data_IF_376019191483
#
_entry.id   IF_376019191483
#
_cell.length_a   1.000
_cell.length_b   1.000
_cell.length_c   1.000
_cell.angle_alpha   90.00
_cell.angle_beta   90.00
_cell.angle_gamma   90.00
#
_symmetry.space_group_name_H-M   'P 1'
#
loop_
_entity.id
_entity.type
_entity.pdbx_description
1 polymer ?
#
# COMPACT_ATOMS: atom_id res chain seq x y z
N UNK A 1 -25.44 18.97 -4.87
CA UNK A 1 -24.41 18.19 -5.18
C UNK A 1 -23.29 17.91 -3.81
N UNK A 2 -22.79 18.71 -3.32
CA UNK A 2 -21.81 18.72 -2.25
C UNK A 2 -22.19 17.79 -1.25
N UNK A 3 -23.43 17.80 -0.61
CA UNK A 3 -23.80 16.26 0.20
C UNK A 3 -23.90 15.06 -0.36
N UNK A 4 -24.18 14.98 -1.74
CA UNK A 4 -23.95 13.58 -2.09
C UNK A 4 -22.57 13.05 -2.32
N UNK A 5 -21.96 14.35 -2.72
CA UNK A 5 -20.11 14.01 -2.98
C UNK A 5 -19.54 13.35 -1.29
N UNK A 6 -20.35 13.92 -0.20
CA UNK A 6 -19.74 13.95 0.94
C UNK A 6 -20.00 12.53 1.29
N UNK A 7 -21.02 11.96 1.16
CA UNK A 7 -21.23 10.32 1.00
C UNK A 7 -20.23 9.40 0.36
N UNK A 8 -19.38 9.94 -0.47
CA UNK A 8 -18.85 8.69 -0.92
C UNK A 8 -17.67 8.22 -0.25
N UNK A 9 -16.67 8.78 0.37
CA UNK A 9 -15.58 8.48 1.62
C UNK A 9 -16.57 7.36 2.14
N UNK A 10 -17.62 7.82 3.09
CA UNK A 10 -18.67 6.78 3.37
C UNK A 10 -18.70 5.41 2.91
N UNK A 11 -19.03 5.48 1.36
CA UNK A 11 -19.68 4.30 0.62
C UNK A 11 -18.18 3.74 -0.01
N UNK A 12 -17.60 4.24 0.00
CA UNK A 12 -15.95 3.86 -0.29
C UNK A 12 -15.83 2.82 1.04
N UNK A 13 -15.37 3.53 2.31
CA UNK A 13 -15.50 2.55 3.48
C UNK A 13 -16.24 1.71 3.56
N UNK A 14 -17.56 1.42 3.16
CA UNK A 14 -18.26 0.70 3.51
C UNK A 14 -18.27 -0.62 2.44
N UNK A 15 -17.65 -0.47 1.26
CA UNK A 15 -17.50 -1.19 -0.06
C UNK A 15 -16.30 -2.24 0.59
N UNK A 16 -15.36 -1.81 0.90
CA UNK A 16 -13.86 -2.04 1.71
C UNK A 16 -14.85 -3.17 2.98
N UNK A 17 -15.48 -2.58 3.65
CA UNK A 17 -16.33 -3.56 4.69
C UNK A 17 -16.59 -5.08 4.68
N UNK A 18 -17.66 -4.54 3.68
CA UNK A 18 -18.87 -5.63 3.30
C UNK A 18 -18.07 -6.31 2.12
N UNK A 19 -16.96 -5.92 1.23
CA UNK A 19 -15.90 -6.82 0.42
C UNK A 19 -15.49 -7.57 1.19
N UNK A 20 -14.64 -7.45 1.86
CA UNK A 20 -14.24 -7.83 3.15
C UNK A 20 -14.53 -8.64 4.08
N UNK A 21 -15.81 -8.81 4.49
CA UNK A 21 -16.58 -9.41 5.29
C UNK A 21 -17.32 -10.83 4.77
N UNK A 22 -17.51 -10.11 3.12
CA UNK A 22 -18.39 -11.11 2.43
C UNK A 22 -16.95 -12.47 1.96
N UNK A 23 -15.99 -11.90 1.94
CA UNK A 23 -14.74 -13.09 1.77
C UNK A 23 -14.78 -14.06 3.40
N UNK A 24 -15.33 -13.59 4.44
CA UNK A 24 -15.08 -14.99 5.06
C UNK A 24 -16.77 -15.90 4.87
N UNK A 25 -17.78 -14.71 4.75
CA UNK A 25 -19.12 -15.67 4.64
C UNK A 25 -19.27 -16.54 3.31
N UNK A 26 -18.54 -15.97 2.09
CA UNK A 26 -18.47 -16.79 1.00
C UNK A 26 -17.38 -17.42 0.42
N UNK A 27 -16.33 -18.02 1.07
CA UNK A 27 -15.32 -18.47 0.83
C UNK A 27 -15.11 -19.45 -0.17
N UNK A 28 -16.41 -19.91 -1.24
CA UNK A 28 -16.35 -20.89 -2.21
C UNK A 28 -15.93 -20.00 -3.39
N UNK A 29 -16.36 -18.70 -3.74
CA UNK A 29 -16.17 -17.74 -5.02
C UNK A 29 -15.19 -16.29 -4.74
N UNK A 30 -13.64 -16.28 -3.16
CA UNK A 30 -13.28 -15.90 -2.91
C UNK A 30 -12.74 -14.55 -4.17
N UNK A 31 -12.36 -14.93 -5.37
CA UNK A 31 -11.64 -14.06 -6.19
C UNK A 31 -12.61 -13.26 -7.41
N UNK A 32 -14.44 -14.04 -7.11
CA UNK A 32 -15.54 -12.90 -7.98
C UNK A 32 -15.78 -12.43 -6.67
N UNK A 33 -15.88 -12.25 -5.20
CA UNK A 33 -16.67 -11.25 -4.20
C UNK A 33 -15.41 -10.14 -4.32
N UNK A 34 -14.08 -10.20 -4.12
CA UNK A 34 -12.74 -9.67 -3.78
C UNK A 34 -12.99 -9.03 -5.75
N UNK A 35 -12.99 -9.43 -6.80
CA UNK A 35 -13.13 -8.87 -7.91
C UNK A 35 -14.70 -7.71 -8.34
N UNK A 36 -15.75 -7.97 -8.02
CA UNK A 36 -16.97 -7.03 -7.78
C UNK A 36 -16.31 -6.28 -6.66
N UNK A 37 -16.15 -6.27 -5.39
CA UNK A 37 -15.86 -5.29 -4.37
C UNK A 37 -14.78 -4.09 -5.34
N UNK A 38 -13.78 -4.77 -5.61
CA UNK A 38 -12.81 -3.91 -6.65
C UNK A 38 -13.34 -3.20 -7.96
N UNK A 39 -14.11 -3.55 -8.25
CA UNK A 39 -14.46 -3.13 -9.48
C UNK A 39 -15.87 -2.28 -8.90
N UNK A 40 -16.45 -2.31 -7.66
CA UNK A 40 -17.35 -0.96 -7.17
C UNK A 40 -16.38 -0.09 -6.41
N UNK A 41 -15.32 -0.42 -6.05
CA UNK A 41 -14.82 0.95 -5.05
C UNK A 41 -13.81 1.81 -6.23
N UNK A 42 -13.00 0.86 -7.39
CA UNK A 42 -12.77 1.64 -8.57
C UNK A 42 -13.77 2.62 -9.15
N UNK A 43 -15.54 2.14 -9.16
CA UNK A 43 -16.18 3.17 -9.56
C UNK A 43 -16.66 4.38 -8.80
N UNK A 44 -16.70 4.03 -7.15
CA UNK A 44 -16.73 4.75 -6.33
C UNK A 44 -15.62 5.95 -6.18
N UNK A 45 -14.05 5.71 -6.14
CA UNK A 45 -13.05 6.27 -6.16
C UNK A 45 -13.38 7.57 -7.81
N UNK A 46 -13.68 6.51 -8.78
CA UNK A 46 -13.88 7.53 -10.31
C UNK A 46 -14.51 8.28 -10.08
N UNK A 47 -15.88 8.20 -9.45
CA UNK A 47 -16.98 8.70 -9.36
C UNK A 47 -16.59 10.33 -8.68
N UNK A 48 -15.30 9.98 -7.07
CA UNK A 48 -15.21 10.66 -6.15
C UNK A 48 -14.05 11.99 -6.80
N UNK A 49 -13.38 11.27 -8.13
CA UNK A 49 -12.58 12.09 -8.74
C UNK A 49 -13.46 13.02 -10.24
N UNK A 50 -13.88 12.83 -10.22
CA UNK A 50 -15.09 13.19 -11.43
C UNK A 50 -14.59 12.77 -12.68
N UNK A 51 -14.37 11.24 -12.95
CA UNK A 51 -14.33 10.50 -14.10
C UNK A 51 -12.98 11.64 -14.81
N UNK A 52 -12.38 11.91 -14.19
CA UNK A 52 -11.17 12.79 -14.78
C UNK A 52 -10.15 12.57 -15.12
N UNK A 53 -10.42 11.41 -16.03
CA UNK A 53 -9.25 10.03 -16.55
C UNK A 53 -8.04 10.71 -17.29
N UNK A 54 -8.23 11.80 -17.88
CA UNK A 54 -7.28 12.46 -18.56
C UNK A 54 -6.33 12.88 -17.63
N UNK A 55 -5.96 13.12 -16.68
CA UNK A 55 -5.24 13.96 -15.61
C UNK A 55 -4.39 12.72 -14.96
N UNK A 56 -3.04 12.65 -15.29
CA UNK A 56 -2.40 11.32 -14.58
C UNK A 56 -2.62 11.72 -13.13
N UNK A 57 -2.83 12.76 -13.05
CA UNK A 57 -3.01 13.30 -10.63
C UNK A 57 -4.19 12.05 -10.63
N UNK A 58 -4.72 12.34 -11.71
CA UNK A 58 -6.68 11.19 -10.69
C UNK A 58 -6.05 9.84 -11.00
N UNK A 59 -4.84 9.15 -11.78
CA UNK A 59 -4.69 8.24 -12.05
C UNK A 59 -3.60 7.69 -10.64
N UNK A 60 -3.14 8.57 -10.17
CA UNK A 60 -2.19 8.25 -9.16
C UNK A 60 -3.04 8.42 -7.82
N UNK A 61 -3.75 9.24 -7.69
CA UNK A 61 -4.76 9.54 -6.60
C UNK A 61 -5.24 8.11 -6.27
N UNK A 62 -6.22 7.96 -7.17
CA UNK A 62 -7.24 6.56 -7.74
C UNK A 62 -6.03 5.34 -6.92
N UNK A 63 -5.10 5.40 -7.91
CA UNK A 63 -4.36 4.11 -7.10
C UNK A 63 -4.18 3.49 -6.41
N UNK A 64 -3.49 4.68 -4.93
CA UNK A 64 -3.36 4.07 -4.11
C UNK A 64 -4.15 3.54 -2.61
N UNK A 65 -5.17 4.38 -2.88
CA UNK A 65 -6.08 3.41 -1.83
C UNK A 65 -7.03 1.86 -2.64
N UNK A 66 -6.59 1.86 -4.01
CA UNK A 66 -6.98 0.57 -4.61
C UNK A 66 -5.60 -0.20 -4.84
N UNK A 67 -4.84 -0.07 -4.81
CA UNK A 67 -3.71 -0.91 -4.96
C UNK A 67 -3.53 -1.47 -2.78
N UNK A 68 -3.96 -0.68 -1.65
CA UNK A 68 -3.43 -0.89 -0.93
C UNK A 68 -5.34 -2.09 -0.41
N UNK A 69 -6.49 -1.27 -1.49
CA UNK A 69 -8.02 -2.42 -1.16
C UNK A 69 -6.92 -4.02 -1.93
N UNK A 70 -6.71 -3.96 -3.05
CA UNK A 70 -5.88 -4.94 -3.30
C UNK A 70 -5.05 -6.25 -2.69
N UNK A 71 -4.08 -5.70 -2.27
CA UNK A 71 -3.05 -6.10 -1.12
C UNK A 71 -3.90 -6.23 0.33
N UNK A 72 -4.94 -6.12 0.58
CA UNK A 72 -5.63 -6.44 1.81
C UNK A 72 -6.18 -7.60 1.66
N UNK A 73 -7.35 -7.31 0.40
CA UNK A 73 -8.07 -8.72 -0.10
C UNK A 73 -6.84 -10.36 -0.41
N UNK A 74 -6.24 -9.52 -0.85
CA UNK A 74 -5.08 -10.66 -1.21
C UNK A 74 -4.52 -11.34 0.07
N UNK A 75 -3.72 -10.46 1.66
CA UNK A 75 -3.91 -10.80 2.31
C UNK A 75 -4.86 -11.60 3.20
N UNK A 76 -6.40 -11.23 2.69
CA UNK A 76 -7.27 -11.84 3.45
C UNK A 76 -7.43 -13.56 2.99
N UNK A 77 -7.25 -13.87 2.30
CA UNK A 77 -6.90 -15.38 1.71
C UNK A 77 -6.36 -16.35 2.37
N UNK A 78 -5.10 -15.52 2.45
CA UNK A 78 -4.26 -16.34 3.84
C UNK A 78 -4.03 -16.40 4.92
N UNK A 79 -4.96 -15.54 5.66
CA UNK A 79 -5.08 -15.42 7.16
C UNK A 79 -6.14 -16.54 7.59
N UNK A 80 -5.81 -17.14 8.94
CA UNK A 80 -6.49 -18.00 9.84
C UNK A 80 -7.10 -17.53 10.67
N UNK A 81 -6.24 -17.15 11.05
CA UNK A 81 -6.98 -16.12 12.47
C UNK A 81 -7.66 -14.90 12.57
N UNK A 82 -9.29 -15.28 13.07
CA UNK A 82 -10.35 -14.01 13.01
C UNK A 82 -9.56 -13.04 13.48
N UNK A 83 -8.78 -12.71 14.57
CA UNK A 83 -8.43 -11.05 15.00
C UNK A 83 -7.55 -10.89 14.24
N UNK A 84 -6.83 -11.81 13.53
CA UNK A 84 -5.70 -10.52 12.35
C UNK A 84 -6.39 -10.62 10.99
N UNK A 85 -7.50 -11.08 11.25
CA UNK A 85 -8.23 -10.72 9.82
C UNK A 85 -9.11 -9.49 10.18
N UNK A 86 -9.53 -9.16 11.50
CA UNK A 86 -10.74 -8.25 11.87
C UNK A 86 -9.56 -6.70 11.82
N UNK A 87 -8.03 -7.33 12.30
CA UNK A 87 -7.32 -6.18 11.93
C UNK A 87 -7.22 -5.37 11.01
N UNK A 88 -6.49 -6.59 9.89
CA UNK A 88 -6.31 -6.05 8.47
C UNK A 88 -7.82 -5.12 8.05
N UNK A 89 -8.75 -5.32 8.06
CA UNK A 89 -9.98 -5.19 7.84
C UNK A 89 -10.29 -4.03 8.33
N UNK A 90 -10.00 -3.26 9.52
CA UNK A 90 -10.11 -2.57 10.15
C UNK A 90 -9.24 -1.56 9.76
N UNK A 91 -8.22 -2.01 10.11
CA UNK A 91 -6.62 -0.95 8.94
C UNK A 91 -6.83 -0.31 7.89
N UNK A 92 -7.42 -1.33 7.06
CA UNK A 92 -7.29 -1.14 5.56
C UNK A 92 -8.33 0.07 5.05
N UNK A 93 -9.53 -0.06 5.93
CA UNK A 93 -10.80 0.74 5.59
C UNK A 93 -10.55 1.79 6.15
N UNK A 94 -9.88 1.82 7.42
CA UNK A 94 -9.36 3.05 8.14
C UNK A 94 -8.88 4.35 7.13
N UNK A 95 -7.20 3.32 6.85
CA UNK A 95 -7.04 4.02 5.81
C UNK A 95 -7.19 4.43 4.68
N UNK A 96 -8.25 3.60 3.66
CA UNK A 96 -8.93 3.90 2.85
C UNK A 96 -9.93 4.92 2.82
N UNK A 97 -10.60 5.13 4.02
CA UNK A 97 -11.43 6.07 4.46
C UNK A 97 -10.82 7.24 4.36
N UNK A 98 -9.67 7.41 5.60
CA UNK A 98 -9.46 8.37 5.54
C UNK A 98 -8.26 9.18 4.37
N UNK A 99 -7.85 8.40 3.71
CA UNK A 99 -7.26 8.57 2.10
C UNK A 99 -8.88 9.40 1.72
N UNK A 100 -10.04 8.37 1.44
CA UNK A 100 -10.67 9.16 0.32
C UNK A 100 -11.39 10.54 0.99
N UNK A 101 -11.60 10.74 2.21
CA UNK A 101 -12.20 11.79 3.23
C UNK A 101 -11.35 13.02 2.48
N UNK A 102 -9.70 12.67 2.60
CA UNK A 102 -8.90 13.76 2.00
C UNK A 102 -8.68 13.88 0.76
N UNK A 103 -9.11 12.89 -0.28
CA UNK A 103 -9.29 13.58 -1.34
C UNK A 103 -10.28 13.97 -1.75
N UNK A 104 -11.54 13.98 -1.12
CA UNK A 104 -12.98 14.52 -0.91
C UNK A 104 -12.68 16.28 -0.95
N UNK A 105 -11.97 16.38 0.53
CA UNK A 105 -11.82 17.67 0.66
C UNK A 105 -10.76 18.63 -0.19
N UNK A 106 -9.48 17.73 -0.66
CA UNK A 106 -8.63 18.17 -2.00
C UNK A 106 -9.69 18.80 -2.69
N UNK A 107 -10.14 17.93 -3.40
CA UNK A 107 -11.06 18.23 -4.55
C UNK A 107 -12.27 19.45 -4.63
N UNK A 108 -13.11 18.80 -3.48
CA UNK A 108 -14.23 19.74 -3.65
C UNK A 108 -14.11 20.81 -2.51
N UNK A 109 -13.66 21.09 -1.71
CA UNK A 109 -13.57 21.93 -0.47
C UNK A 109 -11.96 22.34 -0.57
N UNK A 110 -11.03 23.01 -1.08
CA UNK A 110 -9.74 23.39 -1.64
C UNK A 110 -9.65 24.30 -0.14
N UNK A 111 -10.42 25.16 0.23
CA UNK A 111 -10.09 25.98 1.28
C UNK A 111 -10.22 25.54 2.64
N UNK A 112 -10.59 24.09 2.83
CA UNK A 112 -10.19 23.50 4.08
C UNK A 112 -8.96 22.31 4.37
N UNK A 113 -8.68 22.14 3.19
CA UNK A 113 -7.27 21.27 2.92
C UNK A 113 -5.79 21.63 3.63
N UNK A 114 -5.83 20.76 4.70
CA UNK A 114 -4.41 20.84 4.99
C UNK A 114 -2.80 20.72 3.98
N UNK A 115 -2.18 21.48 3.47
CA UNK A 115 -1.22 21.16 2.88
C UNK A 115 -0.27 19.97 3.23
N UNK A 116 0.03 19.42 2.15
CA UNK A 116 0.84 18.21 2.30
C UNK A 116 -0.01 16.53 3.13
N UNK A 117 -1.00 17.20 3.46
CA UNK A 117 -1.90 15.85 4.19
C UNK A 117 -1.93 14.52 3.24
N UNK A 118 -2.34 14.42 2.45
CA UNK A 118 -2.45 13.49 1.07
C UNK A 118 -0.86 12.88 0.90
N UNK A 119 0.36 14.00 0.52
CA UNK A 119 1.75 13.26 0.50
C UNK A 119 2.02 12.21 1.66
N UNK A 120 1.77 12.73 3.16
CA UNK A 120 1.90 11.99 4.35
C UNK A 120 1.26 10.81 4.50
N UNK A 121 0.02 10.91 4.22
CA UNK A 121 -1.30 9.68 4.23
C UNK A 121 -0.89 8.38 3.24
N UNK A 122 -0.35 8.75 1.95
CA UNK A 122 -0.07 8.24 0.97
C UNK A 122 1.14 7.36 1.04
N UNK A 123 2.10 8.07 1.89
CA UNK A 123 3.36 7.42 2.38
C UNK A 123 3.04 6.00 3.29
N UNK A 124 2.07 6.51 4.40
CA UNK A 124 1.21 5.26 5.17
C UNK A 124 0.52 4.57 4.93
N UNK A 125 0.08 4.74 3.85
CA UNK A 125 -0.95 3.71 2.66
C UNK A 125 0.04 3.04 1.89
N UNK A 126 1.31 3.08 1.27
CA UNK A 126 2.18 2.51 0.87
C UNK A 126 2.59 2.09 1.20
N UNK A 127 3.13 2.23 2.33
CA UNK A 127 4.61 1.33 3.57
C UNK A 127 2.84 -0.03 4.11
N UNK A 128 1.38 0.12 4.26
CA UNK A 128 0.88 -0.55 4.56
C UNK A 128 0.49 -1.70 3.88
N UNK A 129 0.55 -1.09 2.18
CA UNK A 129 0.45 -1.67 1.12
C UNK A 129 1.29 -2.87 0.70
N UNK A 130 2.63 -2.78 0.63
CA UNK A 130 3.69 -3.44 1.15
C UNK A 130 3.76 -4.21 1.84
N UNK A 131 3.43 -4.06 2.79
CA UNK A 131 3.43 -5.21 4.04
C UNK A 131 2.52 -6.46 3.47
N UNK A 132 1.20 -5.68 3.30
CA UNK A 132 -0.02 -6.98 2.93
C UNK A 132 0.40 -7.36 1.69
N UNK A 133 0.89 -7.01 0.86
CA UNK A 133 1.62 -7.23 -0.54
C UNK A 133 2.49 -8.32 -0.45
N UNK A 134 3.35 -8.50 0.03
CA UNK A 134 4.41 -8.89 0.66
C UNK A 134 4.27 -10.42 1.25
N UNK A 135 3.61 -9.97 2.40
CA UNK A 135 3.01 -10.93 3.69
C UNK A 135 2.24 -11.88 2.33
N UNK A 136 1.26 -11.91 1.79
CA UNK A 136 0.28 -12.55 0.57
C UNK A 136 1.20 -13.46 -0.32
N UNK A 137 2.46 -12.42 -0.85
CA UNK A 137 2.78 -13.39 -1.92
C UNK A 137 4.14 -14.18 -1.33
N UNK A 138 4.73 -13.50 -0.19
CA UNK A 138 5.20 -15.03 0.84
C UNK A 138 4.62 -15.94 1.41
N UNK A 139 3.09 -15.85 1.49
CA UNK A 139 2.31 -17.20 1.71
C UNK A 139 1.70 -17.72 0.63
N UNK A 140 2.02 -16.80 -0.73
CA UNK A 140 1.64 -17.54 -2.01
C UNK A 140 3.15 -18.99 -2.11
N UNK A 141 4.18 -18.39 -2.20
CA UNK A 141 5.20 -19.10 -2.24
C UNK A 141 5.14 -19.86 -1.51
N UNK A 142 4.58 -20.11 -0.26
CA UNK A 142 4.99 -21.42 0.81
C UNK A 142 3.88 -22.27 0.41
N UNK A 143 2.22 -21.58 0.77
CA UNK A 143 1.22 -22.88 0.22
C UNK A 143 0.82 -23.32 -0.87
N UNK A 144 1.22 -22.38 -1.96
CA UNK A 144 1.33 -23.15 -3.42
C UNK A 144 2.36 -23.35 -4.01
N UNK A 145 3.19 -23.45 -3.55
CA UNK A 145 4.49 -23.51 -3.85
C UNK A 145 5.15 -22.74 -4.94
N UNK A 146 4.31 -21.92 -5.39
CA UNK A 146 4.57 -21.00 -6.55
C UNK A 146 6.55 -20.46 -6.62
N UNK A 147 6.82 -20.54 -7.76
CA UNK A 147 7.95 -20.34 -8.44
C UNK A 147 8.59 -19.18 -8.07
N UNK A 148 9.68 -18.71 -7.60
CA UNK A 148 9.99 -17.11 -7.42
C UNK A 148 9.70 -16.30 -8.93
N UNK A 149 10.41 -16.66 -9.67
CA UNK A 149 10.28 -16.34 -11.18
C UNK A 149 8.95 -16.05 -11.43
N UNK A 150 7.78 -16.23 -10.97
CA UNK A 150 6.16 -16.01 -11.47
C UNK A 150 5.96 -15.47 -10.01
N UNK A 151 6.38 -14.95 -9.00
CA UNK A 151 5.92 -13.81 -7.79
C UNK A 151 6.74 -12.52 -8.13
N UNK A 152 8.29 -12.57 -8.78
CA UNK A 152 9.30 -11.34 -9.13
C UNK A 152 8.45 -10.05 -9.92
N UNK A 153 7.63 -10.96 -10.96
CA UNK A 153 6.97 -9.35 -11.63
C UNK A 153 5.83 -8.92 -11.03
N UNK A 154 5.04 -9.75 -10.37
CA UNK A 154 3.97 -9.27 -10.03
C UNK A 154 4.17 -7.83 -8.58
N UNK A 155 5.55 -8.93 -7.81
CA UNK A 155 5.93 -7.86 -6.77
C UNK A 155 6.50 -6.28 -7.83
N UNK A 156 7.24 -6.80 -8.53
CA UNK A 156 8.14 -5.45 -9.38
C UNK A 156 6.96 -4.81 -9.83
N UNK A 157 5.78 -4.63 -10.42
CA UNK A 157 5.09 -4.18 -11.29
C UNK A 157 3.90 -3.23 -9.91
N UNK A 158 4.04 -4.09 -8.63
CA UNK A 158 3.55 -3.55 -7.16
C UNK A 158 4.42 -2.36 -6.59
N UNK A 159 5.56 -2.38 -6.49
CA UNK A 159 6.73 -1.81 -5.98
C UNK A 159 6.37 -0.55 -6.67
N UNK A 160 6.74 -0.89 -8.24
CA UNK A 160 6.84 0.49 -8.79
C UNK A 160 5.83 1.26 -9.34
N UNK A 161 4.11 0.59 -9.02
CA UNK A 161 3.19 1.49 -9.02
C UNK A 161 3.17 2.50 -7.51
N UNK A 162 3.54 1.63 -6.74
CA UNK A 162 3.75 2.36 -5.41
C UNK A 162 4.89 3.60 -5.46
N UNK A 163 5.96 3.40 -5.27
CA UNK A 163 6.97 4.67 -5.91
C UNK A 163 6.84 5.51 -6.52
N UNK A 164 6.35 4.97 -7.73
CA UNK A 164 5.91 6.13 -8.45
C UNK A 164 4.64 6.97 -7.91
N UNK A 165 3.94 6.36 -7.87
CA UNK A 165 2.48 6.67 -7.27
C UNK A 165 3.25 7.98 -5.69
N UNK A 166 4.08 7.87 -4.97
CA UNK A 166 4.20 8.12 -3.92
C UNK A 166 5.37 9.40 -4.53
N UNK A 167 6.06 9.76 -5.52
CA UNK A 167 6.85 10.80 -5.54
C UNK A 167 6.46 11.58 -6.33
N UNK A 168 5.35 10.91 -7.39
CA UNK A 168 4.37 12.10 -8.42
C UNK A 168 3.26 12.82 -7.31
N UNK A 169 2.71 11.85 -6.58
CA UNK A 169 2.29 12.78 -5.50
C UNK A 169 2.78 13.82 -4.59
N UNK A 170 3.89 14.22 -4.32
CA UNK A 170 5.64 14.67 -3.69
C UNK A 170 5.74 15.98 -4.91
N UNK A 171 5.00 15.81 -6.18
CA UNK A 171 5.59 16.98 -6.88
C UNK A 171 6.90 16.87 -7.27
N UNK A 172 7.45 15.69 -7.64
CA UNK A 172 9.09 15.23 -7.70
C UNK A 172 8.87 15.10 -9.24
N UNK A 173 9.96 15.70 -10.67
CA UNK A 173 9.90 16.20 -11.72
C UNK A 173 9.56 14.53 -12.36
N UNK A 174 9.06 14.69 -12.94
CA UNK A 174 8.69 13.14 -13.71
C UNK A 174 10.20 11.88 -14.50
N UNK A 175 10.72 12.99 -14.82
CA UNK A 175 12.16 11.96 -15.03
C UNK A 175 12.90 11.39 -14.02
N UNK A 176 12.44 12.35 -12.98
CA UNK A 176 13.68 11.82 -11.40
C UNK A 176 12.24 10.44 -11.40
N UNK A 177 11.12 10.96 -11.21
CA UNK A 177 10.22 9.56 -10.42
C UNK A 177 10.36 8.39 -11.49
N UNK A 178 10.63 8.28 -12.59
CA UNK A 178 10.51 7.33 -13.43
C UNK A 178 12.07 6.41 -13.19
N UNK A 179 13.08 7.34 -12.68
CA UNK A 179 14.59 6.44 -12.79
C UNK A 179 14.70 6.07 -11.48
N UNK A 180 13.98 6.47 -10.39
CA UNK A 180 14.33 6.21 -8.81
C UNK A 180 13.11 5.26 -8.74
N UNK A 181 11.89 5.14 -9.72
CA UNK A 181 11.02 4.22 -9.23
C UNK A 181 11.46 2.72 -9.84
N UNK A 182 11.99 2.79 -10.72
CA UNK A 182 12.53 2.07 -11.35
C UNK A 182 13.70 1.17 -10.84
N UNK A 183 14.39 2.41 -10.36
CA UNK A 183 15.75 1.83 -9.68
C UNK A 183 15.52 1.35 -8.07
N UNK A 184 14.44 1.53 -6.99
CA UNK A 184 13.90 0.88 -6.59
C UNK A 184 13.21 -0.03 -6.38
N UNK A 185 12.70 -0.23 -7.60
CA UNK A 185 12.11 -1.61 -7.57
C UNK A 185 12.88 -2.42 -8.25
N UNK A 186 14.29 -2.37 -9.07
CA UNK A 186 15.02 -3.56 -8.69
C UNK A 186 15.29 -4.08 -7.86
N UNK A 187 15.85 -3.06 -6.57
CA UNK A 187 16.70 -3.03 -5.49
C UNK A 187 15.78 -3.75 -4.80
N UNK A 188 14.38 -3.39 -4.96
CA UNK A 188 13.04 -4.15 -3.90
C UNK A 188 12.91 -5.65 -4.36
N UNK A 189 12.91 -6.44 -5.89
CA UNK A 189 13.02 -7.83 -6.09
C UNK A 189 14.20 -8.36 -5.81
N UNK A 190 15.81 -7.85 -6.03
CA UNK A 190 16.64 -8.57 -5.24
C UNK A 190 16.49 -8.63 -3.63
N UNK A 191 15.88 -7.78 -2.89
CA UNK A 191 15.49 -7.98 -1.73
C UNK A 191 14.22 -9.03 -1.69
N UNK A 192 13.72 -8.87 -1.94
CA UNK A 192 12.29 -10.15 -2.10
C UNK A 192 12.85 -11.16 -2.39
N UNK A 193 13.87 -11.74 -3.17
CA UNK A 193 14.48 -13.28 -3.80
C UNK A 193 15.43 -12.86 -2.16
N UNK A 194 16.10 -12.46 -1.74
CA UNK A 194 17.06 -12.00 -0.51
C UNK A 194 16.27 -13.07 0.71
N UNK A 195 15.20 -12.40 0.76
CA UNK A 195 14.28 -12.98 1.96
C UNK A 195 13.82 -13.75 1.58
N UNK A 196 13.59 -14.46 0.49
CA UNK A 196 12.78 -15.62 0.16
C UNK A 196 13.65 -16.56 0.26
N UNK A 197 15.12 -16.22 0.87
CA UNK A 197 15.83 -17.37 1.21
C UNK A 197 15.65 -17.52 2.85
N UNK A 198 15.82 -16.35 3.48
CA UNK A 198 15.79 -16.64 4.69
C UNK A 198 14.73 -17.54 5.67
N UNK A 199 15.20 -18.14 6.51
CA UNK A 199 14.38 -19.03 7.26
C UNK A 199 14.10 -18.37 8.61
N UNK A 200 13.43 -17.52 8.28
CA UNK A 200 11.82 -16.97 8.85
C UNK A 200 10.70 -16.72 8.69
N UNK A 201 9.76 -16.69 9.63
CA UNK A 201 8.32 -16.97 9.06
C UNK A 201 7.67 -15.31 7.85
N UNK A 202 6.78 -16.00 7.19
CA UNK A 202 6.66 -15.14 6.38
C UNK A 202 5.76 -13.76 6.41
N UNK A 203 5.86 -13.46 7.96
CA UNK A 203 5.48 -12.17 8.51
C UNK A 203 6.57 -11.61 8.67
N UNK A 204 7.63 -11.98 9.28
CA UNK A 204 8.87 -11.23 9.64
C UNK A 204 9.46 -10.35 8.39
N UNK A 205 9.81 -11.92 7.39
CA UNK A 205 9.93 -11.68 5.75
C UNK A 205 9.79 -9.99 5.43
N UNK A 206 8.13 -10.15 5.23
CA UNK A 206 7.49 -8.89 5.00
C UNK A 206 7.85 -8.08 5.91
N UNK A 207 7.78 -7.95 6.97
CA UNK A 207 8.05 -7.09 7.96
C UNK A 207 9.52 -6.40 7.64
N UNK A 208 10.08 -7.20 7.54
CA UNK A 208 12.09 -6.63 7.23
C UNK A 208 11.80 -5.72 5.40
N UNK A 209 11.11 -6.69 4.43
CA UNK A 209 11.22 -6.01 3.41
C UNK A 209 10.68 -4.75 3.60
N UNK A 210 9.45 -4.69 4.48
CA UNK A 210 8.76 -3.26 4.31
C UNK A 210 9.05 -2.26 5.04
N UNK A 211 10.27 -2.43 6.28
CA UNK A 211 11.42 -1.21 7.06
C UNK A 211 12.24 -1.02 5.95
N UNK A 212 12.61 -1.81 4.69
CA UNK A 212 13.51 -1.52 4.06
C UNK A 212 12.76 -0.20 2.98
N UNK A 213 11.42 -0.65 2.54
CA UNK A 213 10.63 0.57 1.58
C UNK A 213 10.65 1.14 2.44
N UNK A 214 10.19 1.92 3.65
CA UNK A 214 9.94 2.70 4.41
C UNK A 214 11.47 3.89 4.53
N UNK A 215 12.41 2.49 4.14
CA UNK A 215 13.70 3.65 4.49
C UNK A 215 13.90 4.26 3.30
N UNK A 216 13.38 3.56 2.25
CA UNK A 216 13.96 4.11 0.98
C UNK A 216 13.23 5.26 0.45
N UNK A 217 11.87 4.78 0.65
CA UNK A 217 10.79 6.15 0.58
C UNK A 217 11.29 7.33 1.39
N UNK A 218 11.51 7.25 2.28
CA UNK A 218 11.94 7.92 3.45
C UNK A 218 13.10 8.99 3.15
N UNK A 219 14.36 8.51 2.32
CA UNK A 219 15.70 8.72 2.01
C UNK A 219 15.54 9.35 0.98
N UNK A 220 14.95 8.63 -0.25
CA UNK A 220 14.80 9.25 -1.25
C UNK A 220 14.20 10.24 -1.61
N UNK A 221 12.86 9.91 -0.92
CA UNK A 221 12.14 11.71 -1.11
C UNK A 221 12.53 12.57 -0.50
N UNK A 222 13.51 12.48 0.62
CA UNK A 222 14.03 13.67 1.03
C UNK A 222 15.23 14.27 0.33
N UNK A 223 15.83 13.23 -0.58
CA UNK A 223 17.24 13.96 -0.95
C UNK A 223 16.48 14.46 -2.48
N UNK A 224 15.41 13.97 -2.97
CA UNK A 224 14.83 15.00 -4.50
C UNK A 224 14.07 15.86 -3.42
N UNK A 225 13.34 16.05 -2.55
CA UNK A 225 12.90 17.34 -2.20
C UNK A 225 14.13 18.59 -1.88
N UNK A 226 14.97 18.14 -1.50
CA UNK A 226 16.33 18.98 -1.17
C UNK A 226 16.49 19.33 0.37
N UNK A 227 15.58 18.25 0.94
CA UNK A 227 14.92 18.38 2.31
C UNK A 227 15.83 17.16 3.34
N UNK A 228 16.96 16.43 2.72
CA UNK A 228 17.78 15.88 3.42
C UNK A 228 18.66 16.57 4.09
N UNK A 229 18.56 15.96 5.10
CA UNK A 229 19.74 16.65 6.43
C UNK A 229 19.85 15.28 7.43
N UNK A 230 21.28 15.53 7.83
CA UNK A 230 21.77 14.35 9.02
C UNK A 230 20.75 14.20 9.87
N UNK A 231 19.65 15.00 10.42
CA UNK A 231 18.76 14.54 11.56
C UNK A 231 18.06 13.97 10.82
N UNK A 232 17.29 14.17 9.71
CA UNK A 232 16.40 13.83 8.83
C UNK A 232 17.01 11.58 8.44
N UNK A 233 18.07 11.34 8.13
CA UNK A 233 18.68 10.43 7.90
C UNK A 233 18.90 10.02 9.17
N UNK A 234 19.56 10.51 10.07
CA UNK A 234 19.49 9.41 11.58
C UNK A 234 18.27 9.10 12.16
N UNK A 235 17.24 9.60 12.12
CA UNK A 235 15.68 9.39 12.77
C UNK A 235 15.33 8.28 11.82
N UNK A 236 15.15 8.03 10.27
CA UNK A 236 14.91 6.91 9.64
C UNK A 236 15.74 5.98 9.95
N UNK A 237 16.96 6.17 10.02
CA UNK A 237 18.00 4.81 10.37
C UNK A 237 18.04 4.29 11.64
N UNK A 238 17.80 5.11 12.98
CA UNK A 238 17.39 4.83 14.03
C UNK A 238 16.08 3.88 14.13
N UNK A 239 14.49 4.51 13.48
CA UNK A 239 13.42 3.95 13.36
C UNK A 239 13.72 2.77 12.75
N UNK A 240 14.62 2.44 11.85
CA UNK A 240 14.84 1.09 10.90
C UNK A 240 15.50 0.09 12.26
N UNK A 241 16.33 0.74 12.55
CA UNK A 241 17.53 -0.18 13.18
C UNK A 241 16.51 -0.88 14.22
N UNK A 242 16.19 0.04 14.87
CA UNK A 242 14.94 -0.25 16.60
C UNK A 242 13.94 -1.50 15.96
N UNK A 243 13.34 -1.01 15.25
CA UNK A 243 12.00 -2.09 14.79
C UNK A 243 12.84 -3.42 14.11
N UNK A 244 14.08 -3.22 13.39
CA UNK A 244 14.43 -4.39 12.52
C UNK A 244 14.88 -5.41 13.69
N UNK A 245 15.78 -4.78 14.74
CA UNK A 245 15.68 -5.66 15.69
C UNK A 245 14.57 -6.79 16.95
N UNK A 246 13.83 -5.16 16.98
CA UNK A 246 11.77 -6.26 16.84
C UNK A 246 11.98 -6.88 16.38
N UNK A 247 11.96 -6.93 14.84
CA UNK A 247 11.65 -8.27 14.35
C UNK A 247 11.94 -9.19 14.32
N UNK A 248 13.46 -9.33 14.17
CA UNK A 248 14.49 -10.19 14.19
C UNK A 248 14.46 -10.92 15.64
N UNK A 249 14.49 -10.27 16.77
CA UNK A 249 13.98 -10.72 18.30
C UNK A 249 12.61 -11.89 18.51
N UNK A 250 12.00 -11.18 17.52
CA UNK A 250 10.58 -11.65 17.95
C UNK A 250 10.23 -12.70 16.73
N UNK A 251 11.32 -12.63 16.03
CA UNK A 251 11.01 -13.92 14.63
C UNK A 251 11.32 -14.98 15.18
N UNK A 252 10.31 -16.10 15.10
CA UNK A 252 10.58 -17.89 14.99
C UNK A 252 11.18 -18.30 13.85
N UNK A 253 12.51 -18.57 14.22
CA UNK A 253 13.60 -19.10 13.18
C UNK A 253 13.70 -20.71 13.31
N UNK A 254 13.68 -21.09 11.60
CA UNK A 254 12.79 -22.71 11.82
C UNK A 254 13.84 -23.24 10.96
#
# INVERSE_FOLDING_TARGET
>A
MLLLLRTFPILVALTVIAGSLALFWFPTQPFVVAGLALALLFILLSRLADWNFKKIDAWILLGIPFLLAVSSFFLLLFLEGNGMKILVITLATCLIWLFAENLFTYLHLPAAYQVNALEYLSLVVNVVSVYFFTTALFAVRLFLSAPLWKLVPFFALFVFALTAATFWVCKIEKEKVLVNSLGGTILFCELFVVFSFLPASFFSNAGLLTLFFYLFLGIVRSQLLEKLNKIVLRRYLVTVFIIALLIVWTARWT
#
